data_IF_477391591417
#
_entry.id   IF_477391591417
#
_cell.length_a   1.000
_cell.length_b   1.000
_cell.length_c   1.000
_cell.angle_alpha   90.00
_cell.angle_beta   90.00
_cell.angle_gamma   90.00
#
_symmetry.space_group_name_H-M   'P 1'
#
loop_
_entity.id
_entity.type
_entity.pdbx_description
1 polymer ?
#
# COMPACT_ATOMS: atom_id res chain seq x y z
N UNK A 1 -34.30 11.89 103.97
CA UNK A 1 -32.92 11.47 104.35
C UNK A 1 -32.06 10.91 103.50
N UNK A 2 -30.68 11.48 103.64
CA UNK A 2 -29.49 11.36 102.87
C UNK A 2 -28.82 9.60 102.39
N UNK A 3 -28.62 9.20 101.54
CA UNK A 3 -26.77 8.80 101.54
C UNK A 3 -26.58 9.27 99.94
N UNK A 4 -25.70 9.53 99.87
CA UNK A 4 -24.55 9.86 98.60
C UNK A 4 -23.94 8.07 98.09
N UNK A 5 -24.05 7.79 97.17
CA UNK A 5 -23.37 6.89 96.58
C UNK A 5 -22.16 6.88 95.63
N UNK A 6 -20.79 6.96 95.96
CA UNK A 6 -19.98 7.49 95.03
C UNK A 6 -19.70 6.56 93.43
N UNK A 7 -19.45 7.86 92.19
CA UNK A 7 -19.46 6.64 90.89
C UNK A 7 -17.50 6.28 91.14
N UNK A 8 -17.71 4.79 90.36
CA UNK A 8 -16.64 4.89 90.15
C UNK A 8 -15.77 4.94 87.95
N UNK A 9 -14.60 5.80 88.61
CA UNK A 9 -14.08 6.26 87.76
C UNK A 9 -13.72 5.15 86.82
N UNK A 10 -14.12 5.10 85.45
CA UNK A 10 -13.67 3.96 84.35
C UNK A 10 -11.94 4.22 83.87
N UNK A 11 -11.13 4.24 83.94
CA UNK A 11 -9.95 4.27 82.93
C UNK A 11 -9.89 3.61 81.53
N UNK A 12 -10.71 4.28 80.66
CA UNK A 12 -9.92 3.65 79.54
C UNK A 12 -8.22 3.67 79.37
N UNK A 13 -7.66 2.93 78.91
CA UNK A 13 -6.86 2.88 78.41
C UNK A 13 -6.80 2.37 76.65
N UNK A 14 -6.32 3.80 76.05
CA UNK A 14 -6.26 3.31 74.74
C UNK A 14 -4.98 3.01 74.62
N UNK A 15 -4.82 0.98 74.22
CA UNK A 15 -3.23 1.32 73.90
C UNK A 15 -4.00 1.55 72.11
N UNK A 16 -3.30 2.38 71.41
CA UNK A 16 -3.24 2.67 70.25
C UNK A 16 -1.82 1.66 69.83
N UNK A 17 -2.61 0.64 69.03
CA UNK A 17 -1.59 -0.66 68.50
C UNK A 17 -1.17 0.38 67.05
N UNK A 18 -0.11 1.00 66.74
CA UNK A 18 0.37 1.09 64.97
C UNK A 18 0.25 -0.03 65.00
N UNK A 19 -0.85 -0.59 64.20
CA UNK A 19 0.03 -1.40 62.89
C UNK A 19 0.83 -0.76 62.06
N UNK A 20 1.91 -1.16 61.70
CA UNK A 20 2.79 -1.09 60.26
C UNK A 20 1.78 -1.28 59.12
N UNK A 21 1.47 0.10 58.75
CA UNK A 21 0.55 -0.37 56.71
C UNK A 21 1.49 -0.66 56.03
N UNK A 22 1.92 -2.15 55.93
CA UNK A 22 2.80 -2.59 54.83
C UNK A 22 3.04 -2.14 53.10
N UNK A 23 2.32 -1.13 53.06
CA UNK A 23 2.37 -0.62 51.90
C UNK A 23 2.52 1.08 51.82
N UNK A 24 3.36 1.74 51.99
CA UNK A 24 4.02 3.30 51.31
C UNK A 24 5.09 2.83 50.37
N UNK A 25 4.55 2.23 49.42
CA UNK A 25 5.69 2.13 48.21
C UNK A 25 5.69 4.15 48.38
N UNK A 26 7.33 4.40 48.40
CA UNK A 26 7.30 6.17 48.47
C UNK A 26 7.33 6.27 47.17
N UNK A 27 6.49 7.45 47.24
CA UNK A 27 6.30 8.38 45.43
C UNK A 27 7.63 8.18 44.42
N UNK A 28 9.00 8.04 45.23
CA UNK A 28 9.91 8.16 44.68
C UNK A 28 10.08 6.38 43.60
N UNK A 29 9.91 5.16 44.68
CA UNK A 29 10.08 4.27 44.46
C UNK A 29 8.56 3.93 42.56
N UNK A 30 7.82 4.58 43.31
CA UNK A 30 6.65 4.50 42.54
C UNK A 30 6.87 5.29 40.57
N UNK A 31 7.82 6.73 41.04
CA UNK A 31 8.57 7.06 39.79
C UNK A 31 9.57 6.34 38.89
N UNK A 32 10.57 5.89 39.91
CA UNK A 32 11.01 4.83 39.19
C UNK A 32 10.85 3.64 38.40
N UNK A 33 9.07 2.85 38.81
CA UNK A 33 8.78 1.95 38.28
C UNK A 33 8.48 2.50 36.66
N UNK A 34 7.59 3.59 37.16
CA UNK A 34 6.84 4.36 36.22
C UNK A 34 8.02 4.56 34.83
N UNK A 35 9.08 5.11 36.00
CA UNK A 35 9.89 5.17 34.52
C UNK A 35 11.03 4.09 33.90
N UNK A 36 10.84 2.79 34.40
CA UNK A 36 11.68 1.86 34.19
C UNK A 36 10.76 1.06 33.18
N UNK A 37 9.53 1.00 33.31
CA UNK A 37 8.43 0.45 32.83
C UNK A 37 8.24 1.15 31.44
N UNK A 38 8.64 2.75 31.51
CA UNK A 38 8.48 3.40 30.29
C UNK A 38 9.90 3.20 29.38
N UNK A 39 11.13 3.08 29.94
CA UNK A 39 11.70 2.64 29.37
C UNK A 39 12.13 1.37 28.12
N UNK A 40 11.68 0.18 28.94
CA UNK A 40 11.54 -1.04 28.97
C UNK A 40 10.30 -0.85 27.29
N UNK A 41 9.18 0.11 27.78
CA UNK A 41 8.16 0.34 26.27
C UNK A 41 9.27 0.49 25.56
N UNK A 42 9.85 1.72 25.15
CA UNK A 42 10.45 2.34 24.37
C UNK A 42 11.84 1.48 23.61
N UNK A 43 12.31 0.42 24.44
CA UNK A 43 13.32 -0.23 24.30
C UNK A 43 12.70 -1.57 23.19
N UNK A 44 11.68 -2.24 23.86
CA UNK A 44 10.81 -2.90 22.89
C UNK A 44 10.40 -2.24 21.64
N UNK A 45 9.65 -0.97 21.22
CA UNK A 45 9.83 -0.35 20.52
C UNK A 45 10.30 -0.59 19.58
N UNK A 46 11.66 0.20 19.65
CA UNK A 46 12.37 0.59 19.03
C UNK A 46 13.10 -0.81 18.55
N UNK A 47 12.99 -2.05 19.52
CA UNK A 47 13.61 -3.42 18.51
C UNK A 47 12.47 -3.95 17.99
N UNK A 48 11.37 -3.50 17.74
CA UNK A 48 10.33 -4.15 16.90
C UNK A 48 10.58 -3.02 15.67
N UNK A 49 10.20 -2.19 15.77
CA UNK A 49 10.47 -1.32 14.45
C UNK A 49 12.17 -1.75 13.26
N UNK A 50 12.96 -2.06 14.00
CA UNK A 50 14.33 -2.47 13.78
C UNK A 50 13.82 -3.74 12.94
N UNK A 51 13.75 -4.63 13.96
CA UNK A 51 12.83 -5.66 13.14
C UNK A 51 12.07 -6.06 12.16
N UNK A 52 11.32 -5.08 11.68
CA UNK A 52 9.94 -4.90 10.90
C UNK A 52 11.16 -4.34 9.56
N UNK A 53 12.04 -3.27 10.24
CA UNK A 53 12.43 -2.82 9.12
C UNK A 53 13.59 -3.73 8.20
N UNK A 54 14.33 -4.64 8.88
CA UNK A 54 15.09 -5.89 8.44
C UNK A 54 14.08 -6.75 7.51
N UNK A 55 12.71 -7.20 8.03
CA UNK A 55 12.45 -7.76 7.68
C UNK A 55 11.86 -7.25 5.93
N UNK A 56 11.03 -5.96 5.60
CA UNK A 56 10.79 -5.17 4.78
C UNK A 56 11.98 -4.93 3.88
N UNK A 57 12.88 -4.82 4.11
CA UNK A 57 14.05 -4.56 3.66
C UNK A 57 14.49 -5.96 2.95
N UNK A 58 14.73 -7.03 3.36
CA UNK A 58 15.00 -8.35 3.28
C UNK A 58 14.00 -9.29 1.91
N UNK A 59 12.98 -8.87 1.84
CA UNK A 59 11.43 -8.60 1.05
C UNK A 59 11.85 -7.98 0.01
N UNK A 60 11.92 -6.59 0.17
CA UNK A 60 12.43 -6.01 -0.95
C UNK A 60 13.55 -6.03 -1.81
N UNK A 61 14.51 -6.49 -1.35
CA UNK A 61 16.02 -7.02 -1.95
C UNK A 61 15.44 -8.06 -2.71
N UNK A 62 14.76 -9.49 -2.03
CA UNK A 62 14.02 -10.07 -3.09
C UNK A 62 13.34 -9.94 -4.04
N UNK A 63 12.63 -9.03 -3.97
CA UNK A 63 11.86 -8.47 -4.99
C UNK A 63 12.67 -7.92 -5.97
N UNK A 64 13.53 -7.24 -5.70
CA UNK A 64 14.37 -6.28 -6.87
C UNK A 64 15.52 -7.18 -7.18
N UNK A 65 15.61 -7.93 -6.84
CA UNK A 65 16.63 -9.37 -7.30
C UNK A 65 15.66 -10.23 -8.02
N UNK A 66 14.65 -10.48 -7.72
CA UNK A 66 13.30 -11.26 -8.84
C UNK A 66 12.57 -10.72 -9.97
N UNK A 67 12.68 -9.50 -9.80
CA UNK A 67 12.20 -8.52 -11.34
C UNK A 67 13.39 -8.37 -12.23
N UNK A 68 14.88 -7.92 -11.63
CA UNK A 68 15.83 -7.59 -12.44
C UNK A 68 16.20 -9.03 -13.59
N UNK A 69 15.44 -10.51 -13.02
CA UNK A 69 15.89 -11.63 -13.62
C UNK A 69 14.29 -11.72 -14.46
N UNK A 70 13.19 -11.33 -14.22
CA UNK A 70 11.90 -11.49 -14.63
C UNK A 70 11.95 -10.68 -15.70
N UNK A 71 12.30 -9.72 -15.73
CA UNK A 71 12.10 -8.51 -16.56
C UNK A 71 12.40 -8.45 -18.41
N UNK A 72 14.05 -8.99 -18.11
CA UNK A 72 14.60 -9.34 -19.70
C UNK A 72 14.26 -10.71 -20.37
N UNK A 73 13.54 -11.72 -19.24
CA UNK A 73 13.19 -12.69 -19.77
C UNK A 73 11.45 -12.38 -20.42
N UNK A 74 10.83 -11.63 -19.66
CA UNK A 74 9.43 -11.31 -20.43
C UNK A 74 9.83 -10.19 -22.05
N UNK A 75 10.75 -9.80 -21.38
CA UNK A 75 10.84 -8.64 -22.69
C UNK A 75 11.10 -9.53 -24.06
N UNK A 76 12.08 -10.48 -23.98
CA UNK A 76 12.25 -11.17 -24.66
C UNK A 76 10.66 -12.23 -25.05
N UNK A 77 9.97 -12.88 -24.26
CA UNK A 77 9.11 -14.00 -24.53
C UNK A 77 7.71 -12.95 -24.83
N UNK A 78 7.49 -11.37 -24.75
CA UNK A 78 6.91 -10.92 -25.32
C UNK A 78 5.01 -11.61 -25.14
N UNK A 79 5.11 -11.69 -23.94
CA UNK A 79 2.99 -12.55 -23.58
C UNK A 79 2.23 -11.55 -24.02
N UNK A 80 1.10 -12.26 -24.40
CA UNK A 80 0.64 -11.33 -24.82
C UNK A 80 -0.38 -10.95 -23.54
N UNK A 81 -1.17 -9.54 -23.62
CA UNK A 81 -1.97 -10.09 -22.43
C UNK A 81 -3.36 -10.74 -22.06
N UNK A 82 -3.60 -11.17 -21.13
CA UNK A 82 -4.56 -11.95 -20.88
C UNK A 82 -6.26 -11.14 -20.97
N UNK A 83 -5.78 -9.63 -20.02
CA UNK A 83 -7.07 -8.93 -19.96
C UNK A 83 -7.66 -8.50 -21.51
N UNK A 84 -8.70 -7.83 -21.04
CA UNK A 84 -9.58 -7.00 -21.94
C UNK A 84 -9.43 -5.25 -21.66
N UNK A 85 -8.91 -4.47 -22.23
CA UNK A 85 -8.91 -3.08 -22.49
C UNK A 85 -9.56 -2.43 -23.44
N UNK A 86 -11.22 -1.85 -22.37
CA UNK A 86 -12.10 -1.29 -23.35
C UNK A 86 -11.99 0.47 -22.65
N UNK A 87 -11.79 0.87 -24.24
CA UNK A 87 -11.43 2.47 -23.93
C UNK A 87 -13.44 3.05 -23.80
N UNK A 88 -13.97 2.46 -24.63
CA UNK A 88 -15.43 2.34 -24.95
C UNK A 88 -16.20 1.52 -25.78
N UNK A 89 -17.57 1.51 -26.61
CA UNK A 89 -17.93 0.27 -26.99
C UNK A 89 -17.50 -0.21 -27.84
N UNK A 90 -16.82 0.81 -28.71
CA UNK A 90 -15.97 0.42 -30.14
C UNK A 90 -14.55 0.17 -30.64
N UNK A 91 -13.77 0.50 -29.09
CA UNK A 91 -12.80 0.68 -28.59
C UNK A 91 -11.94 -0.40 -27.68
N UNK A 92 -11.80 -1.79 -27.88
CA UNK A 92 -11.55 -2.77 -27.53
C UNK A 92 -10.05 -3.12 -27.91
N UNK A 93 -9.26 -3.64 -27.22
CA UNK A 93 -7.85 -4.40 -27.29
C UNK A 93 -8.03 -5.39 -26.39
N UNK A 94 -7.60 -6.54 -27.25
CA UNK A 94 -7.57 -7.91 -26.31
C UNK A 94 -5.66 -8.64 -26.38
N UNK A 95 -5.80 -9.62 -26.35
CA UNK A 95 -4.01 -10.48 -26.50
C UNK A 95 -2.72 -9.01 -27.11
N UNK A 96 -3.07 -8.18 -26.36
CA UNK A 96 -2.20 -6.70 -26.68
C UNK A 96 -0.43 -7.51 -26.04
N UNK A 97 0.37 -7.14 -26.84
CA UNK A 97 1.53 -7.50 -26.60
C UNK A 97 2.31 -6.83 -25.26
N UNK A 98 2.97 -7.55 -24.40
CA UNK A 98 3.46 -6.70 -23.45
C UNK A 98 4.85 -7.11 -23.85
N UNK A 99 5.72 -5.30 -23.78
CA UNK A 99 6.95 -5.34 -24.40
C UNK A 99 7.83 -4.60 -22.84
N UNK A 100 8.84 -4.24 -23.10
CA UNK A 100 9.93 -2.84 -22.87
C UNK A 100 9.42 -3.06 -21.48
N UNK A 101 10.01 -4.00 -20.41
CA UNK A 101 9.91 -4.39 -19.01
C UNK A 101 11.30 -3.94 -18.72
N UNK A 102 10.61 -2.82 -17.48
CA UNK A 102 12.12 -2.01 -16.78
C UNK A 102 12.07 -2.19 -15.65
N UNK A 103 12.76 -2.10 -14.48
CA UNK A 103 12.88 -2.20 -13.36
C UNK A 103 13.29 -1.23 -13.06
N UNK A 104 12.91 -0.57 -11.93
CA UNK A 104 13.10 1.04 -11.17
C UNK A 104 13.20 1.04 -9.70
N UNK A 105 13.90 1.49 -9.09
CA UNK A 105 13.98 1.16 -7.59
C UNK A 105 14.13 2.74 -6.80
N UNK A 106 14.22 3.27 -5.78
CA UNK A 106 14.79 4.48 -5.44
C UNK A 106 15.10 4.03 -3.88
N UNK A 107 15.72 4.67 -3.16
CA UNK A 107 15.89 4.91 -1.93
C UNK A 107 15.77 5.95 -0.84
N UNK A 108 15.66 5.91 0.48
CA UNK A 108 15.19 6.55 0.94
C UNK A 108 15.91 6.49 2.36
N UNK A 109 16.78 7.70 3.10
CA UNK A 109 17.16 7.72 4.76
C UNK A 109 15.45 7.39 5.65
N UNK A 110 16.19 6.50 6.44
CA UNK A 110 14.93 6.13 7.72
C UNK A 110 16.03 5.59 8.60
N UNK A 111 16.05 6.32 10.20
CA UNK A 111 16.90 5.99 10.75
C UNK A 111 18.12 6.00 10.99
N UNK A 112 18.63 6.68 10.08
CA UNK A 112 20.01 6.64 9.89
C UNK A 112 21.12 5.42 8.95
N UNK A 113 19.62 4.84 8.19
CA UNK A 113 20.26 3.82 7.33
C UNK A 113 19.33 4.02 5.97
N UNK A 114 19.69 3.74 5.24
CA UNK A 114 19.36 3.66 3.69
C UNK A 114 18.55 2.84 3.31
N UNK A 115 16.96 2.59 2.87
CA UNK A 115 15.98 1.79 2.60
C UNK A 115 15.53 1.67 1.87
N UNK A 116 14.60 0.95 0.92
CA UNK A 116 13.97 1.03 -0.25
C UNK A 116 12.53 1.98 0.30
N UNK A 117 12.85 2.98 -0.33
CA UNK A 117 10.92 3.70 -0.83
C UNK A 117 10.35 3.04 -1.64
N UNK A 118 10.41 2.46 -2.44
CA UNK A 118 9.94 1.80 -3.72
C UNK A 118 10.35 0.74 -4.76
N UNK A 119 9.77 0.10 -5.41
CA UNK A 119 10.13 -0.76 -6.23
C UNK A 119 9.26 -0.85 -7.39
N UNK A 120 9.12 -0.65 -8.68
CA UNK A 120 8.60 -0.74 -9.87
C UNK A 120 8.94 -1.74 -10.62
N UNK A 121 8.06 -2.60 -11.25
CA UNK A 121 8.45 -3.32 -12.49
C UNK A 121 7.42 -2.80 -13.59
N UNK A 122 7.82 -2.20 -14.53
CA UNK A 122 6.73 -1.54 -15.67
C UNK A 122 7.00 -2.29 -17.11
N UNK A 123 5.60 -2.44 -17.81
CA UNK A 123 5.85 -2.54 -19.43
C UNK A 123 5.10 -1.65 -20.51
N UNK A 124 5.23 -1.87 -21.64
CA UNK A 124 4.85 -1.37 -22.32
C UNK A 124 2.99 -2.34 -23.07
N UNK A 125 2.01 -1.74 -23.45
CA UNK A 125 0.94 -2.49 -23.98
C UNK A 125 0.73 -2.05 -25.15
N UNK A 126 1.96 -2.49 -26.63
CA UNK A 126 1.80 -1.30 -27.78
C UNK A 126 0.65 -2.33 -28.86
N UNK A 127 -0.07 -1.87 -28.71
CA UNK A 127 -1.37 -1.88 -29.63
C UNK A 127 -0.80 -1.54 -31.36
N UNK A 128 0.06 -0.30 -31.68
CA UNK A 128 -0.19 -0.37 -32.86
C UNK A 128 -0.68 0.82 -33.69
N UNK A 129 -1.88 0.79 -32.76
CA UNK A 129 -3.02 1.74 -33.52
C UNK A 129 -2.99 3.13 -33.25
N UNK A 130 -2.94 3.97 -34.32
CA UNK A 130 -3.61 5.63 -33.91
C UNK A 130 -5.22 5.83 -33.83
N UNK A 131 -5.43 6.17 -32.68
CA UNK A 131 -7.01 6.45 -32.63
C UNK A 131 -7.01 8.22 -32.70
N UNK A 132 -8.21 8.22 -33.29
CA UNK A 132 -9.05 9.46 -32.96
C UNK A 132 -10.67 9.60 -32.63
N UNK A 133 -11.18 9.89 -31.49
CA UNK A 133 -12.00 9.96 -30.83
C UNK A 133 -12.77 11.54 -31.02
N UNK A 134 -13.96 11.01 -30.97
CA UNK A 134 -14.78 12.25 -30.68
C UNK A 134 -15.78 12.12 -29.76
N UNK A 135 -15.79 12.55 -28.48
CA UNK A 135 -17.00 12.75 -27.66
C UNK A 135 -17.61 14.28 -27.08
N UNK A 136 -18.78 13.83 -26.97
CA UNK A 136 -19.54 15.04 -27.03
C UNK A 136 -20.64 15.20 -25.61
N UNK A 137 -21.06 14.31 -25.25
CA UNK A 137 -21.55 14.11 -23.99
C UNK A 137 -20.62 13.74 -22.75
N UNK A 138 -20.93 14.98 -21.87
CA UNK A 138 -19.61 15.46 -20.51
C UNK A 138 -19.32 13.55 -19.89
N UNK A 139 -20.32 12.82 -19.20
CA UNK A 139 -20.17 11.57 -18.77
C UNK A 139 -19.62 10.76 -19.85
N UNK A 140 -19.60 10.65 -20.91
CA UNK A 140 -18.47 10.02 -21.58
C UNK A 140 -17.05 10.24 -21.91
N UNK A 141 -17.07 11.36 -21.87
CA UNK A 141 -15.46 12.28 -21.70
C UNK A 141 -15.16 11.78 -20.37
N UNK A 142 -15.35 11.94 -19.27
CA UNK A 142 -15.01 11.87 -18.16
C UNK A 142 -14.56 10.44 -17.99
N UNK A 143 -15.40 9.46 -18.16
CA UNK A 143 -14.95 8.06 -18.07
C UNK A 143 -13.78 7.93 -18.94
N UNK A 144 -13.72 8.41 -20.19
CA UNK A 144 -12.46 8.26 -20.99
C UNK A 144 -11.41 9.05 -20.86
N UNK A 145 -11.32 10.10 -20.38
CA UNK A 145 -10.68 10.83 -19.77
C UNK A 145 -9.67 10.10 -18.30
N UNK A 146 -10.27 9.37 -17.54
CA UNK A 146 -10.33 8.44 -16.59
C UNK A 146 -9.40 7.66 -17.15
N UNK A 147 -9.98 6.82 -17.72
CA UNK A 147 -9.09 5.66 -18.56
C UNK A 147 -7.93 5.77 -19.05
N UNK A 148 -7.96 7.33 -20.10
CA UNK A 148 -6.68 7.57 -20.87
C UNK A 148 -5.64 7.60 -19.65
N UNK A 149 -5.94 8.84 -18.46
CA UNK A 149 -5.07 8.96 -17.41
C UNK A 149 -4.48 7.70 -16.73
N UNK A 150 -5.38 6.66 -16.36
CA UNK A 150 -5.15 5.48 -15.89
C UNK A 150 -4.21 4.69 -17.16
N UNK A 151 -4.51 4.97 -18.41
CA UNK A 151 -3.54 3.87 -19.09
C UNK A 151 -2.09 4.26 -19.01
N UNK A 152 -1.69 5.72 -19.11
CA UNK A 152 -0.57 6.48 -19.36
C UNK A 152 -0.36 6.82 -20.53
N UNK A 153 -1.35 6.63 -21.08
CA UNK A 153 -1.44 7.26 -22.80
C UNK A 153 -0.95 8.37 -22.72
N UNK A 154 0.03 8.87 -23.73
CA UNK A 154 -0.30 10.48 -24.14
C UNK A 154 -1.11 10.40 -25.16
N UNK A 155 -1.63 11.43 -24.85
CA UNK A 155 -2.95 12.02 -25.33
C UNK A 155 -3.15 13.19 -25.64
N UNK A 156 -3.34 13.75 -26.86
CA UNK A 156 -3.69 15.18 -27.25
C UNK A 156 -5.18 15.04 -27.34
N UNK A 157 -5.54 16.55 -26.93
CA UNK A 157 -6.92 17.05 -26.76
C UNK A 157 -7.12 18.07 -27.08
N UNK A 158 -8.25 18.74 -27.84
CA UNK A 158 -8.57 19.71 -28.53
C UNK A 158 -10.57 19.97 -28.10
N UNK A 159 -11.04 21.44 -28.00
CA UNK A 159 -12.15 21.11 -27.96
C UNK A 159 -12.59 22.02 -28.95
N UNK A 160 -14.20 21.13 -29.55
CA UNK A 160 -14.44 20.95 -30.99
C UNK A 160 -15.67 22.15 -30.74
N UNK A 161 -15.77 23.57 -30.75
CA UNK A 161 -16.44 24.47 -30.92
C UNK A 161 -17.36 24.83 -31.92
N UNK A 162 -18.77 25.05 -31.74
CA UNK A 162 -19.04 25.34 -33.18
C UNK A 162 -19.16 26.76 -33.61
N UNK A 163 -18.72 26.78 -35.21
CA UNK A 163 -18.34 27.62 -35.82
C UNK A 163 -19.15 29.64 -35.37
N UNK A 164 -20.15 29.21 -35.23
CA UNK A 164 -21.17 29.69 -35.49
C UNK A 164 -21.99 30.69 -34.32
N UNK A 165 -21.73 29.73 -33.06
CA UNK A 165 -21.93 30.50 -31.82
C UNK A 165 -20.76 30.52 -30.56
N UNK A 166 -19.65 29.64 -31.10
CA UNK A 166 -18.93 29.29 -30.19
C UNK A 166 -18.85 28.60 -29.10
N UNK A 167 -20.33 27.77 -29.19
CA UNK A 167 -20.51 26.29 -28.07
C UNK A 167 -19.76 25.51 -28.24
N UNK A 168 -19.40 24.95 -27.10
CA UNK A 168 -18.52 23.40 -26.91
C UNK A 168 -19.58 22.34 -27.94
N UNK A 169 -18.96 21.63 -28.52
CA UNK A 169 -19.94 20.98 -29.42
C UNK A 169 -18.87 19.26 -29.33
N UNK A 170 -18.01 19.16 -28.61
CA UNK A 170 -17.62 17.81 -27.98
C UNK A 170 -15.70 18.27 -27.70
N UNK A 171 -15.40 17.30 -27.29
CA UNK A 171 -13.85 16.89 -27.02
C UNK A 171 -13.30 15.88 -28.44
N UNK A 172 -12.32 16.16 -29.31
CA UNK A 172 -11.69 15.32 -29.78
C UNK A 172 -10.03 15.09 -29.02
N UNK A 173 -9.93 13.85 -29.29
CA UNK A 173 -8.66 12.78 -28.49
C UNK A 173 -8.03 12.40 -30.09
N UNK A 174 -6.89 12.40 -29.78
CA UNK A 174 -5.96 11.85 -31.02
C UNK A 174 -4.66 11.16 -29.99
N UNK A 175 -4.23 9.78 -30.01
CA UNK A 175 -3.40 9.17 -29.93
C UNK A 175 -2.94 7.64 -30.52
N UNK A 176 -1.56 7.64 -30.20
CA UNK A 176 -1.50 6.00 -30.01
C UNK A 176 -2.09 5.33 -29.10
N UNK A 177 -2.69 4.53 -29.31
CA UNK A 177 -3.05 3.55 -28.41
C UNK A 177 -1.89 2.34 -27.89
N UNK A 178 -0.95 2.71 -26.80
CA UNK A 178 -0.26 2.20 -26.00
C UNK A 178 -0.36 3.06 -24.70
N UNK A 179 -0.55 1.70 -23.93
CA UNK A 179 -0.51 1.68 -22.69
C UNK A 179 0.29 1.34 -21.66
N UNK A 180 0.46 1.60 -20.19
CA UNK A 180 2.08 1.29 -19.40
C UNK A 180 1.25 0.66 -18.38
N UNK A 181 1.44 -0.77 -17.63
CA UNK A 181 1.27 -1.53 -17.35
C UNK A 181 2.41 -1.72 -16.00
N UNK A 182 1.97 -1.88 -14.56
CA UNK A 182 3.33 -2.01 -13.65
C UNK A 182 2.40 -2.68 -12.28
N UNK A 183 3.31 -3.02 -11.90
CA UNK A 183 3.56 -3.58 -11.05
C UNK A 183 4.27 -2.71 -9.49
N UNK A 184 3.86 -2.05 -8.78
CA UNK A 184 4.66 -0.72 -7.42
C UNK A 184 4.94 -1.55 -6.32
N UNK A 185 5.42 -1.92 -5.63
CA UNK A 185 5.76 -2.50 -4.03
C UNK A 185 6.66 -1.31 -3.28
N UNK A 186 5.97 -1.32 -2.27
CA UNK A 186 6.27 -0.09 -1.06
C UNK A 186 6.28 -0.52 0.25
N UNK A 187 7.29 -0.45 0.50
CA UNK A 187 7.46 -1.49 1.86
C UNK A 187 6.98 -0.37 3.08
N UNK A 188 6.20 -0.66 3.95
CA UNK A 188 5.99 0.10 5.28
C UNK A 188 6.57 -0.40 6.38
N UNK A 189 8.04 0.05 6.25
CA UNK A 189 8.96 -0.28 7.56
C UNK A 189 8.49 -0.48 8.84
N UNK A 190 7.65 0.16 9.29
CA UNK A 190 7.52 0.61 11.00
C UNK A 190 6.23 -0.63 11.05
N UNK A 191 5.75 -1.50 9.94
CA UNK A 191 4.67 -2.15 10.45
C UNK A 191 5.57 -3.88 9.92
N UNK A 192 6.36 -4.35 9.41
CA UNK A 192 6.60 -5.51 8.94
C UNK A 192 5.78 -5.45 7.58
N UNK A 193 5.15 -4.63 7.03
CA UNK A 193 4.77 -5.13 5.90
C UNK A 193 5.24 -4.80 4.46
N UNK A 194 4.34 -5.22 3.20
CA UNK A 194 4.70 -4.81 1.79
C UNK A 194 3.51 -4.28 1.30
N UNK A 195 3.27 -3.01 0.78
CA UNK A 195 1.91 -2.75 0.11
C UNK A 195 2.79 -3.06 -1.58
N UNK A 196 1.33 -3.56 -2.56
CA UNK A 196 1.82 -3.73 -3.70
C UNK A 196 0.44 -2.72 -4.29
N UNK A 197 0.84 -2.56 -5.81
CA UNK A 197 -0.28 -1.68 -6.32
C UNK A 197 -0.09 -2.03 -7.70
N UNK A 198 -0.42 -2.70 -8.76
CA UNK A 198 -0.75 -2.91 -9.88
C UNK A 198 -1.76 -2.73 -10.74
N UNK A 199 -1.27 -1.62 -11.46
CA UNK A 199 -1.93 -1.37 -12.58
C UNK A 199 -1.60 -1.58 -14.13
N UNK A 200 -3.33 -1.84 -14.54
CA UNK A 200 -3.50 -1.61 -16.10
C UNK A 200 -2.96 -3.56 -16.30
N UNK A 201 -3.23 -4.30 -15.02
CA UNK A 201 -2.94 -5.57 -15.49
C UNK A 201 -4.20 -6.72 -16.62
N UNK A 202 -5.34 -6.47 -15.40
CA UNK A 202 -6.91 -7.55 -15.62
C UNK A 202 -7.50 -6.34 -16.34
N UNK A 203 -7.18 -4.96 -17.19
CA UNK A 203 -7.60 -4.30 -17.56
C UNK A 203 -7.43 -2.62 -17.15
N UNK A 204 -7.91 -1.67 -17.45
CA UNK A 204 -7.84 -0.18 -17.02
C UNK A 204 -8.24 -0.37 -15.43
N UNK A 205 -7.91 -0.85 -14.47
CA UNK A 205 -8.14 -1.19 -13.38
C UNK A 205 -6.63 -0.81 -12.33
N UNK A 206 -7.02 -0.38 -11.51
CA UNK A 206 -5.63 -0.36 -10.26
C UNK A 206 -5.92 -1.34 -9.06
N UNK A 207 -5.34 -2.17 -8.58
CA UNK A 207 -5.44 -3.71 -7.84
C UNK A 207 -4.49 -2.68 -6.52
N UNK A 208 -4.94 -2.76 -5.17
CA UNK A 208 -3.99 -2.53 -3.96
C UNK A 208 -4.21 -3.22 -2.87
N UNK A 209 -2.92 -4.04 -2.55
CA UNK A 209 -3.08 -5.13 -1.41
C UNK A 209 -1.99 -4.94 -0.82
N UNK A 210 -2.04 -5.67 0.56
CA UNK A 210 -0.53 -5.86 1.30
C UNK A 210 -0.32 -7.24 1.74
N UNK A 211 0.86 -7.44 1.83
CA UNK A 211 1.32 -8.67 2.70
C UNK A 211 2.32 -8.17 3.46
N UNK A 212 2.32 -9.81 5.19
CA UNK A 212 3.62 -9.29 5.29
C UNK A 212 4.79 -9.89 4.50
N UNK A 213 5.83 -8.98 4.97
CA UNK A 213 7.03 -9.08 4.49
C UNK A 213 7.20 -10.44 4.27
N UNK A 214 7.54 -11.51 5.34
CA UNK A 214 7.91 -12.52 6.07
C UNK A 214 7.45 -13.61 4.54
N UNK A 215 6.52 -13.38 4.13
CA UNK A 215 5.45 -13.71 3.06
C UNK A 215 6.00 -13.48 1.70
N UNK A 216 7.03 -12.83 1.72
CA UNK A 216 7.77 -12.52 0.10
C UNK A 216 8.87 -12.71 -0.50
N UNK A 217 8.60 -14.47 -0.74
CA UNK A 217 9.36 -15.33 -1.08
C UNK A 217 9.46 -15.54 -2.86
N UNK A 218 10.47 -16.14 -3.45
CA UNK A 218 10.60 -16.41 -4.69
C UNK A 218 8.96 -17.32 -5.59
N UNK A 219 8.34 -17.89 -4.09
CA UNK A 219 7.43 -18.43 -4.73
C UNK A 219 6.16 -17.87 -4.87
N UNK A 220 5.92 -16.21 -3.99
CA UNK A 220 5.26 -15.59 -3.81
C UNK A 220 5.17 -14.93 -5.74
N UNK A 221 6.62 -14.23 -5.49
CA UNK A 221 6.78 -13.73 -7.00
C UNK A 221 6.43 -14.63 -7.99
N UNK A 222 6.29 -15.71 -8.22
CA UNK A 222 6.19 -16.87 -9.67
C UNK A 222 4.86 -16.54 -9.49
N UNK A 223 4.24 -16.94 -8.38
CA UNK A 223 2.66 -16.62 -8.69
C UNK A 223 2.28 -14.93 -9.35
N UNK A 224 2.73 -13.99 -9.14
CA UNK A 224 2.97 -12.73 -9.52
C UNK A 224 3.19 -12.78 -11.11
N UNK A 225 4.22 -13.35 -11.37
CA UNK A 225 5.04 -13.23 -13.02
C UNK A 225 3.78 -14.43 -13.58
N UNK A 226 3.25 -15.49 -13.11
CA UNK A 226 1.99 -16.06 -13.84
C UNK A 226 0.96 -15.16 -14.40
N UNK A 227 0.83 -14.66 -13.35
CA UNK A 227 -0.04 -13.40 -13.20
C UNK A 227 0.27 -12.65 -14.61
N UNK A 228 1.36 -11.69 -14.64
CA UNK A 228 1.97 -11.22 -15.63
C UNK A 228 1.90 -11.67 -16.95
N UNK A 229 2.31 -12.66 -17.39
CA UNK A 229 2.22 -13.62 -18.04
C UNK A 229 1.31 -14.90 -18.76
N UNK A 230 -0.14 -13.76 -18.07
CA UNK A 230 -1.77 -14.53 -18.42
C UNK A 230 -1.73 -15.75 -18.05
N UNK A 231 -1.13 -16.28 -17.04
CA UNK A 231 -1.08 -17.96 -16.51
C UNK A 231 -2.08 -17.70 -15.63
N UNK A 232 -3.30 -18.55 -15.07
CA UNK A 232 -3.72 -18.78 -13.71
C UNK A 232 -2.49 -19.00 -12.52
N UNK A 233 -3.36 -17.96 -11.30
CA UNK A 233 -2.12 -18.16 -10.46
C UNK A 233 -2.73 -17.90 -9.03
N UNK A 234 -2.34 -17.69 -8.49
CA UNK A 234 -2.65 -17.21 -6.51
C UNK A 234 -1.90 -16.27 -5.84
N UNK A 235 -1.44 -15.14 -6.66
CA UNK A 235 -0.92 -14.08 -5.54
C UNK A 235 -1.68 -13.42 -4.74
N UNK A 236 -3.11 -13.48 -5.42
CA UNK A 236 -4.15 -12.35 -4.30
C UNK A 236 -4.58 -13.45 -2.89
N UNK A 237 -4.28 -14.97 -2.57
CA UNK A 237 -4.32 -15.28 -1.72
C UNK A 237 -3.96 -14.88 -0.69
N UNK A 238 -4.66 -15.18 0.15
CA UNK A 238 -4.65 -14.02 2.28
C UNK A 238 -3.88 -12.65 1.66
N UNK A 239 -4.18 -11.97 0.94
CA UNK A 239 -3.92 -11.05 0.57
C UNK A 239 -4.72 -9.96 1.93
N UNK A 240 -4.39 -8.70 2.31
CA UNK A 240 -5.34 -8.39 3.36
C UNK A 240 -5.24 -6.56 2.57
N UNK A 241 -6.24 -5.79 2.94
CA UNK A 241 -6.56 -4.41 2.15
C UNK A 241 -6.72 -4.40 0.45
N UNK A 242 -7.13 -5.71 0.50
CA UNK A 242 -7.30 -5.56 -1.13
C UNK A 242 -8.75 -4.57 -1.57
N UNK A 243 -7.89 -3.52 -2.56
CA UNK A 243 -9.19 -2.81 -3.27
C UNK A 243 -8.57 -3.01 -4.72
N UNK A 244 -9.94 -3.14 -5.56
CA UNK A 244 -9.69 -3.06 -6.88
C UNK A 244 -10.47 -0.95 -7.01
N UNK A 245 -10.38 -0.48 -8.72
CA UNK A 245 -10.54 0.53 -8.49
C UNK A 245 -10.34 0.55 -10.04
N UNK A 246 -11.76 0.69 -10.75
CA UNK A 246 -11.60 0.59 -11.89
C UNK A 246 -11.70 1.88 -12.93
N UNK A 247 -11.22 2.70 -13.76
CA UNK A 247 -11.02 3.79 -14.08
C UNK A 247 -12.21 4.86 -14.94
#
# INVERSE_FOLDING_TARGET
MNSRGAAPTLRYSFALSLSPDPFTVGFLDDLKRQADALKAQQTGDSASLARNTALTEGACKTVFSYFNTLAPQLSVLRPASHARFTLDRQHVFEAVPLSEFRVDSRRKPLRNEEVYDFLVLHWQLKTGRQLQLMKDFLPDIDKLESKLRQSGAQVDNEAVRNPDNGKLQGRRYTFVAAFVGSVRVTPQHDSGRVHFQLQNLDGFESISMELPAIEIGSARLDELARWVAGHPHSFLKNAENLRRTEA
#
